data_IF_382743829219
#
_entry.id   IF_382743829219
#
_cell.length_a   1.000
_cell.length_b   1.000
_cell.length_c   1.000
_cell.angle_alpha   90.00
_cell.angle_beta   90.00
_cell.angle_gamma   90.00
#
_symmetry.space_group_name_H-M   'P 1'
#
loop_
_entity.id
_entity.type
_entity.pdbx_description
1 polymer ?
#
# COMPACT_ATOMS: atom_id res chain seq x y z
N UNK A 1 22.96 27.92 -26.04
CA UNK A 1 21.87 26.60 -25.25
C UNK A 1 20.91 27.33 -24.63
N UNK A 2 20.00 26.80 -25.04
CA UNK A 2 18.32 27.45 -24.43
C UNK A 2 18.86 26.65 -22.83
N UNK A 3 18.46 26.93 -21.71
CA UNK A 3 18.49 26.71 -20.93
C UNK A 3 17.10 26.25 -19.98
N UNK A 4 16.92 25.21 -19.59
CA UNK A 4 15.26 24.72 -19.31
C UNK A 4 15.65 23.71 -18.13
N UNK A 5 14.66 23.78 -17.68
CA UNK A 5 14.02 22.75 -15.99
C UNK A 5 12.68 21.98 -16.25
N UNK A 6 12.55 21.23 -15.96
CA UNK A 6 11.43 20.33 -15.58
C UNK A 6 11.06 20.38 -14.16
N UNK A 7 9.55 20.90 -14.77
CA UNK A 7 8.94 21.15 -13.03
C UNK A 7 7.32 19.90 -13.14
N UNK A 8 7.29 19.36 -12.34
CA UNK A 8 6.40 18.17 -12.27
C UNK A 8 5.64 19.17 -11.79
N UNK A 9 4.40 19.42 -12.59
CA UNK A 9 2.96 20.04 -11.80
C UNK A 9 1.77 19.51 -11.51
N UNK A 10 1.58 19.90 -9.97
CA UNK A 10 0.72 18.88 -9.38
C UNK A 10 0.54 16.95 -9.25
N UNK A 11 1.80 16.75 -8.57
CA UNK A 11 2.43 15.29 -8.51
C UNK A 11 1.54 14.84 -7.65
N UNK A 12 0.98 13.32 -7.74
CA UNK A 12 0.40 13.06 -6.30
C UNK A 12 1.57 12.12 -5.75
N UNK A 13 1.99 12.59 -4.68
CA UNK A 13 2.86 12.24 -3.88
C UNK A 13 2.33 10.65 -3.26
N UNK A 14 3.63 9.59 -2.94
CA UNK A 14 3.19 7.99 -2.65
C UNK A 14 4.59 7.93 -2.04
N UNK A 15 4.73 7.93 -0.69
CA UNK A 15 5.24 7.49 0.44
C UNK A 15 5.73 6.32 0.83
N UNK A 16 6.97 5.79 0.56
CA UNK A 16 7.74 4.54 1.22
C UNK A 16 8.33 4.32 2.17
N UNK A 17 7.96 3.75 2.72
CA UNK A 17 8.72 3.57 4.64
C UNK A 17 8.94 2.07 4.69
N UNK A 18 10.21 2.11 4.92
CA UNK A 18 11.00 0.46 4.87
C UNK A 18 11.29 0.46 6.48
N UNK A 19 10.53 -0.34 6.95
CA UNK A 19 11.07 -1.05 8.82
C UNK A 19 12.08 -1.98 8.78
N UNK A 20 12.48 -2.75 7.66
CA UNK A 20 13.86 -3.13 7.74
C UNK A 20 13.68 -4.12 8.53
N UNK A 21 14.38 -5.24 9.19
CA UNK A 21 14.70 -6.11 10.11
C UNK A 21 14.27 -5.78 11.44
N UNK A 22 14.11 -4.36 11.63
CA UNK A 22 13.39 -4.02 12.68
C UNK A 22 12.22 -4.71 13.00
N UNK A 23 11.00 -4.66 11.96
CA UNK A 23 9.82 -5.45 11.93
C UNK A 23 9.70 -6.60 12.14
N UNK A 24 10.64 -7.20 12.31
CA UNK A 24 10.83 -9.23 12.25
C UNK A 24 9.66 -9.44 13.13
N UNK A 25 9.70 -9.22 14.78
CA UNK A 25 8.86 -9.46 15.75
C UNK A 25 7.45 -8.62 15.57
N UNK A 26 7.47 -7.45 14.97
CA UNK A 26 6.49 -7.33 15.14
C UNK A 26 5.39 -7.74 13.85
N UNK A 27 5.76 -8.16 12.42
CA UNK A 27 5.69 -9.03 11.45
C UNK A 27 5.10 -10.42 11.74
N UNK A 28 5.93 -11.10 12.83
CA UNK A 28 5.77 -12.40 13.68
C UNK A 28 4.13 -12.38 14.22
N UNK A 29 3.99 -10.72 14.87
CA UNK A 29 2.64 -11.14 15.46
C UNK A 29 1.75 -10.67 15.05
N UNK A 30 2.16 -10.23 14.27
CA UNK A 30 0.66 -9.32 12.73
C UNK A 30 -0.11 -10.27 12.29
N UNK A 31 1.01 -11.20 11.53
CA UNK A 31 0.80 -12.16 11.32
C UNK A 31 -0.25 -13.22 11.89
N UNK A 32 0.13 -13.75 12.86
CA UNK A 32 -0.24 -14.52 13.92
C UNK A 32 -1.84 -13.95 14.51
N UNK A 33 -1.89 -12.57 14.84
CA UNK A 33 -3.18 -11.99 15.00
C UNK A 33 -4.20 -11.90 14.19
N UNK A 34 -3.48 -11.54 12.78
CA UNK A 34 -4.33 -11.52 11.50
C UNK A 34 -5.45 -13.16 11.56
N UNK A 35 -4.22 -14.05 11.31
CA UNK A 35 -4.97 -15.22 11.58
C UNK A 35 -5.57 -16.05 12.55
N UNK A 36 -5.35 -15.12 13.47
CA UNK A 36 -6.00 -15.94 14.74
C UNK A 36 -7.90 -15.26 14.29
N UNK A 37 -7.61 -13.72 13.94
CA UNK A 37 -8.81 -13.48 13.88
C UNK A 37 -10.00 -13.77 12.77
N UNK A 38 -9.08 -14.14 11.71
CA UNK A 38 -9.39 -15.30 10.42
C UNK A 38 -10.70 -16.32 10.98
N UNK A 39 -9.58 -16.47 11.70
CA UNK A 39 -9.71 -18.09 12.28
C UNK A 39 -11.59 -17.83 13.13
N UNK A 40 -11.76 -16.53 13.70
CA UNK A 40 -12.98 -16.68 15.08
C UNK A 40 -13.93 -16.13 13.93
N UNK A 41 -13.33 -15.16 12.75
CA UNK A 41 -14.58 -14.88 12.12
C UNK A 41 -14.48 -15.17 10.54
N UNK A 42 -14.48 -16.23 9.94
CA UNK A 42 -14.32 -17.28 8.57
C UNK A 42 -14.89 -16.13 7.65
N UNK A 43 -15.95 -15.63 7.98
CA UNK A 43 -16.73 -15.07 7.17
C UNK A 43 -16.10 -13.56 6.56
N UNK A 44 -15.66 -12.92 7.53
CA UNK A 44 -14.96 -11.83 7.25
C UNK A 44 -15.95 -10.36 6.68
N UNK A 45 -15.20 -9.19 6.23
CA UNK A 45 -15.99 -8.19 6.07
C UNK A 45 -16.00 -7.93 4.14
N UNK A 46 -17.17 -7.88 3.35
CA UNK A 46 -16.86 -7.42 2.40
C UNK A 46 -17.12 -5.97 1.74
N UNK A 47 -16.07 -5.57 1.07
CA UNK A 47 -15.62 -4.13 0.82
C UNK A 47 -15.47 -4.47 -0.71
N UNK A 48 -13.75 -3.82 -0.98
CA UNK A 48 -13.43 -4.21 -2.70
C UNK A 48 -12.90 -5.33 -2.70
N UNK A 49 -12.93 -6.22 -1.90
CA UNK A 49 -12.39 -7.83 -2.06
C UNK A 49 -13.73 -8.40 -2.71
N UNK A 50 -13.00 -9.23 -4.30
CA UNK A 50 -13.27 -9.99 -4.55
C UNK A 50 -12.73 -11.46 -4.18
N UNK A 51 -13.27 -12.66 -3.49
CA UNK A 51 -12.41 -13.35 -3.27
C UNK A 51 -11.82 -12.55 -1.65
N UNK A 52 -10.77 -13.53 -1.27
CA UNK A 52 -9.99 -13.00 -0.28
C UNK A 52 -10.84 -12.85 0.93
N UNK A 53 -10.12 -12.43 2.56
CA UNK A 53 -10.43 -11.93 3.43
C UNK A 53 -10.01 -11.04 4.23
N UNK A 54 -10.81 -10.11 4.44
CA UNK A 54 -11.08 -8.34 5.45
C UNK A 54 -11.53 -8.79 6.33
N UNK A 55 -11.02 -8.45 7.65
CA UNK A 55 -11.09 -8.40 9.45
C UNK A 55 -12.06 -7.13 9.27
N UNK A 56 -12.30 -7.16 10.99
CA UNK A 56 -12.97 -5.85 11.69
C UNK A 56 -12.27 -4.59 11.28
N UNK A 57 -12.57 -3.55 11.50
CA UNK A 57 -12.38 -2.33 11.05
C UNK A 57 -11.27 -1.54 12.25
N UNK A 58 -10.97 -2.14 13.12
CA UNK A 58 -10.16 -1.68 14.73
C UNK A 58 -9.64 -2.69 14.95
N UNK A 59 -8.85 -3.40 14.22
CA UNK A 59 -7.65 -4.25 14.82
C UNK A 59 -6.91 -4.20 16.43
N UNK A 60 -6.47 -2.63 16.33
CA UNK A 60 -6.01 -2.12 16.86
C UNK A 60 -6.76 -2.08 18.68
N UNK A 61 -8.14 -2.07 18.59
CA UNK A 61 -8.55 -2.27 19.65
C UNK A 61 -8.89 -3.65 20.08
N UNK A 62 -8.09 -4.75 19.59
CA UNK A 62 -8.04 -6.02 19.89
C UNK A 62 -6.55 -6.87 19.82
N UNK A 63 -5.60 -6.11 19.42
CA UNK A 63 -4.16 -7.00 19.02
C UNK A 63 -3.55 -5.69 19.47
N UNK A 64 -2.28 -6.26 20.17
CA UNK A 64 -1.34 -5.12 20.85
C UNK A 64 -0.28 -4.91 19.74
N UNK A 65 -0.23 -5.84 18.51
CA UNK A 65 0.73 -5.77 17.20
C UNK A 65 -0.09 -4.92 16.62
N UNK A 66 -1.34 -5.01 16.27
CA UNK A 66 -1.85 -3.66 15.73
C UNK A 66 -1.52 -2.15 16.18
N UNK A 67 -1.94 -2.61 17.65
CA UNK A 67 -1.87 -0.96 18.44
C UNK A 67 -0.47 -0.33 18.57
N UNK A 68 0.58 -1.34 18.08
CA UNK A 68 1.95 -1.04 18.06
C UNK A 68 1.91 -0.65 16.64
N UNK A 69 1.69 -1.28 15.51
CA UNK A 69 1.76 -0.82 14.50
C UNK A 69 1.00 0.61 13.37
N UNK A 70 -0.09 0.98 14.86
CA UNK A 70 -1.08 2.15 14.87
C UNK A 70 -0.40 3.35 14.60
N UNK A 71 0.46 3.01 16.11
CA UNK A 71 1.71 4.33 16.26
C UNK A 71 2.78 4.36 15.23
N UNK A 72 3.04 3.43 14.57
CA UNK A 72 4.09 3.73 13.65
C UNK A 72 3.60 4.51 12.54
N UNK A 73 2.34 4.10 12.12
CA UNK A 73 1.67 3.95 10.76
C UNK A 73 1.55 5.90 10.80
N UNK A 74 0.98 6.56 12.10
CA UNK A 74 0.73 7.32 12.56
C UNK A 74 1.96 8.78 12.59
N UNK A 75 3.19 7.85 12.63
CA UNK A 75 4.35 8.65 12.85
C UNK A 75 4.50 9.24 10.99
N UNK A 76 4.51 7.87 10.63
CA UNK A 76 4.61 8.27 8.93
C UNK A 76 3.91 8.76 8.17
N UNK A 77 2.49 8.96 8.66
CA UNK A 77 1.51 9.55 8.05
C UNK A 77 1.73 11.32 8.45
N UNK A 78 1.94 11.87 9.63
CA UNK A 78 2.87 12.38 9.92
C UNK A 78 3.95 13.01 9.24
N UNK A 79 4.81 12.43 8.83
CA UNK A 79 5.85 12.85 8.19
C UNK A 79 5.48 13.01 7.06
N UNK A 80 4.85 12.49 6.63
CA UNK A 80 4.21 12.61 4.69
C UNK A 80 4.00 13.89 4.84
N UNK A 81 2.85 14.71 5.76
CA UNK A 81 2.25 15.84 6.16
C UNK A 81 3.72 16.62 5.74
N UNK A 82 4.25 16.58 6.55
CA UNK A 82 5.40 17.35 6.83
C UNK A 82 6.28 17.57 5.60
N UNK A 83 6.73 16.39 4.68
CA UNK A 83 7.13 16.18 3.43
C UNK A 83 6.65 16.86 1.98
N UNK A 84 5.50 17.05 2.29
CA UNK A 84 4.09 17.56 1.37
C UNK A 84 3.65 18.88 1.94
N UNK A 85 4.22 19.47 2.51
CA UNK A 85 3.84 20.92 3.30
C UNK A 85 2.26 21.17 3.91
N UNK A 86 1.93 19.99 4.42
CA UNK A 86 0.71 20.15 5.27
C UNK A 86 0.77 20.14 6.63
N UNK A 87 0.11 20.29 7.70
CA UNK A 87 -0.42 20.29 8.94
C UNK A 87 -0.63 18.81 9.46
N UNK A 88 0.54 18.50 9.96
CA UNK A 88 0.45 17.44 10.85
C UNK A 88 -0.66 17.09 11.81
N UNK A 89 -0.62 16.14 12.60
CA UNK A 89 -2.53 15.76 13.69
C UNK A 89 -3.18 14.72 13.08
N UNK A 90 -2.46 13.92 12.36
CA UNK A 90 -3.22 12.87 11.57
C UNK A 90 -3.01 11.56 12.63
N UNK A 91 -4.37 10.78 12.69
CA UNK A 91 -4.58 9.52 13.28
C UNK A 91 -4.94 8.83 12.33
N UNK A 92 -4.71 7.48 12.65
CA UNK A 92 -5.35 6.46 12.80
C UNK A 92 -6.85 6.16 12.99
N UNK A 93 -8.07 6.32 11.78
CA UNK A 93 -9.24 6.48 12.29
C UNK A 93 -9.76 4.89 11.71
N UNK A 94 -9.38 3.65 11.23
CA UNK A 94 -9.40 2.81 10.78
C UNK A 94 -7.84 1.80 10.25
N UNK A 95 -8.06 0.37 10.77
CA UNK A 95 -6.49 -0.25 10.64
C UNK A 95 -7.67 -1.96 10.84
N UNK A 96 -7.17 -2.38 9.72
CA UNK A 96 -7.74 -3.45 9.37
C UNK A 96 -6.68 -4.59 8.59
N UNK A 97 -7.33 -6.31 8.63
CA UNK A 97 -6.43 -7.02 8.21
C UNK A 97 -6.47 -7.85 6.90
N UNK A 98 -6.14 -7.67 5.84
CA UNK A 98 -6.79 -8.59 4.68
C UNK A 98 -5.52 -10.24 4.55
N UNK A 99 -6.62 -10.98 4.03
CA UNK A 99 -5.80 -12.24 3.84
C UNK A 99 -6.17 -12.59 2.42
N UNK A 100 -5.82 -12.64 1.42
CA UNK A 100 -5.47 -13.51 -0.06
C UNK A 100 -4.84 -14.70 -0.77
N UNK A 101 -5.87 -14.78 -0.92
CA UNK A 101 -5.37 -16.95 -2.02
C UNK A 101 -5.53 -16.13 -3.26
N UNK A 102 -4.75 -16.95 -4.37
CA UNK A 102 -5.06 -17.47 -5.32
C UNK A 102 -6.18 -16.88 -6.25
N UNK A 103 -5.52 -15.80 -7.21
CA UNK A 103 -7.05 -14.95 -8.05
C UNK A 103 -8.00 -14.05 -7.34
N UNK A 104 -7.79 -13.68 -5.92
CA UNK A 104 -8.09 -13.18 -5.27
C UNK A 104 -7.70 -11.21 -5.63
N UNK A 105 -8.50 -10.12 -5.73
CA UNK A 105 -8.54 -9.10 -6.15
C UNK A 105 -8.94 -8.12 -4.97
N UNK A 106 -8.46 -7.03 -5.20
CA UNK A 106 -9.31 -5.46 -5.19
C UNK A 106 -9.64 -4.93 -6.33
N UNK A 107 -11.16 -4.36 -6.03
CA UNK A 107 -11.91 -3.33 -7.14
C UNK A 107 -11.06 -2.23 -7.32
N UNK A 108 -11.49 -1.57 -8.07
CA UNK A 108 -10.65 -0.11 -8.14
C UNK A 108 -11.63 0.66 -7.35
N UNK A 109 -11.35 0.91 -6.17
CA UNK A 109 -11.51 2.31 -5.50
C UNK A 109 -10.77 3.08 -4.62
N UNK A 110 -11.57 4.06 -3.58
CA UNK A 110 -10.68 5.07 -3.35
C UNK A 110 -11.55 5.37 -1.71
N UNK A 111 -10.59 5.53 -0.83
CA UNK A 111 -10.61 5.67 0.79
C UNK A 111 -11.65 7.49 0.89
N UNK A 112 -12.74 7.39 0.47
CA UNK A 112 -13.01 9.08 0.53
C UNK A 112 -14.25 9.36 1.85
N UNK A 113 -13.70 11.03 2.09
CA UNK A 113 -13.53 11.01 3.31
C UNK A 113 -12.57 10.84 4.55
N UNK A 114 -11.30 10.25 4.22
CA UNK A 114 -10.32 10.39 4.98
C UNK A 114 -8.86 11.16 4.44
N UNK A 115 -8.21 11.72 5.24
CA UNK A 115 -7.05 12.37 4.52
C UNK A 115 -6.24 11.77 3.98
N UNK A 116 -5.19 10.44 4.33
CA UNK A 116 -4.43 10.06 3.89
C UNK A 116 -5.06 8.41 4.50
N UNK A 117 -4.65 7.30 2.91
CA UNK A 117 -4.78 5.60 2.80
C UNK A 117 -3.05 5.53 2.91
N UNK A 118 -3.58 3.62 3.44
CA UNK A 118 -1.91 3.19 2.80
C UNK A 118 -2.19 1.53 3.22
N UNK A 119 -1.20 0.95 3.28
CA UNK A 119 -1.09 -0.45 3.25
C UNK A 119 0.37 -0.63 3.56
N UNK A 120 0.23 -2.09 4.68
CA UNK A 120 1.46 -2.45 5.45
C UNK A 120 1.57 -3.97 4.91
N UNK A 121 2.68 -3.91 4.76
CA UNK A 121 2.79 -5.41 4.21
C UNK A 121 3.46 -6.78 5.35
N UNK A 122 3.13 -6.94 6.65
CA UNK A 122 3.62 -7.93 7.86
C UNK A 122 4.61 -9.23 6.94
N UNK A 123 4.37 -10.09 6.00
CA UNK A 123 4.52 -11.01 5.46
C UNK A 123 4.12 -10.93 3.62
N UNK A 124 5.60 -11.37 3.52
CA UNK A 124 6.18 -11.37 2.01
C UNK A 124 6.56 -12.97 1.70
N UNK A 125 6.10 -12.87 0.15
CA UNK A 125 6.61 -14.49 -0.45
C UNK A 125 8.31 -13.89 -0.93
N UNK A 126 8.90 -15.01 -1.45
CA UNK A 126 10.09 -15.33 -1.63
C UNK A 126 10.41 -15.11 -2.67
N UNK A 127 11.18 -14.14 -3.99
CA UNK A 127 11.27 -14.22 -5.55
C UNK A 127 12.45 -15.11 -5.21
N UNK A 128 12.15 -16.25 -5.97
CA UNK A 128 13.64 -16.98 -6.66
C UNK A 128 14.83 -17.39 -5.14
N UNK A 129 13.46 -17.89 -4.32
CA UNK A 129 13.82 -17.95 -3.01
C UNK A 129 14.93 -17.29 -1.87
N UNK A 130 15.09 -16.15 -2.26
CA UNK A 130 15.46 -14.83 -1.48
C UNK A 130 14.15 -14.12 -1.20
N UNK A 131 14.51 -13.97 0.10
CA UNK A 131 13.52 -12.98 0.98
C UNK A 131 14.38 -11.49 0.45
N UNK A 132 13.21 -10.64 -0.39
CA UNK A 132 13.35 -9.35 -1.02
C UNK A 132 12.59 -8.78 0.57
N UNK A 133 13.84 -7.57 1.20
CA UNK A 133 13.92 -7.11 2.51
C UNK A 133 13.77 -5.39 2.34
N UNK A 134 14.19 -5.07 0.91
CA UNK A 134 14.51 -3.77 0.69
C UNK A 134 14.15 -3.91 -0.59
N UNK A 135 13.68 -2.54 -1.09
CA UNK A 135 13.23 -1.99 -2.61
C UNK A 135 15.01 -1.83 -2.69
N UNK A 136 15.43 -1.15 -2.08
CA UNK A 136 17.03 -0.93 -2.97
C UNK A 136 18.00 -2.05 -3.30
N UNK A 137 17.38 -3.17 -2.91
CA UNK A 137 18.16 -5.01 -3.05
C UNK A 137 17.78 -5.16 -4.42
N UNK A 138 16.70 -5.02 -5.02
CA UNK A 138 15.85 -5.36 -6.37
C UNK A 138 15.48 -4.02 -6.54
N UNK A 139 15.94 -3.36 -7.88
CA UNK A 139 15.19 -2.18 -8.36
C UNK A 139 14.19 -2.80 -9.38
N UNK A 140 14.36 -4.07 -9.78
CA UNK A 140 12.83 -4.35 -10.55
C UNK A 140 11.46 -4.25 -9.40
N UNK A 141 11.58 -3.98 -8.05
CA UNK A 141 10.19 -3.97 -7.29
C UNK A 141 10.08 -3.05 -6.90
N UNK A 142 10.93 -1.68 -8.03
CA UNK A 142 10.13 -0.07 -6.91
C UNK A 142 9.19 0.04 -8.19
N UNK A 143 8.52 1.23 -7.21
CA UNK A 143 6.64 1.27 -8.29
C UNK A 143 6.98 1.69 -9.63
N UNK A 144 6.69 1.05 -10.22
CA UNK A 144 6.59 1.03 -12.17
C UNK A 144 6.15 0.09 -12.56
N UNK A 145 6.08 -0.25 -14.05
CA UNK A 145 5.18 -0.94 -14.79
C UNK A 145 5.16 -2.55 -14.57
N UNK A 146 4.06 -2.56 -14.69
CA UNK A 146 3.57 -4.55 -14.54
C UNK A 146 5.05 -5.09 -15.49
N UNK A 147 5.51 -6.31 -14.44
CA UNK A 147 6.58 -7.21 -15.23
C UNK A 147 6.13 -8.16 -15.80
N UNK A 148 4.50 -8.35 -16.08
CA UNK A 148 4.00 -9.40 -16.90
C UNK A 148 4.01 -10.79 -16.20
N UNK A 149 4.59 -11.08 -14.59
CA UNK A 149 4.57 -12.34 -14.33
C UNK A 149 3.88 -12.04 -13.04
N UNK A 150 4.35 -11.09 -11.95
CA UNK A 150 3.68 -11.22 -10.84
C UNK A 150 2.60 -10.39 -10.37
N UNK A 151 1.68 -11.15 -9.18
CA UNK A 151 0.36 -10.45 -8.57
C UNK A 151 0.28 -10.03 -7.56
N UNK A 152 -0.68 -9.92 -7.13
CA UNK A 152 -0.79 -9.38 -5.82
C UNK A 152 -0.42 -7.45 -5.47
N UNK A 153 0.44 -7.10 -6.53
CA UNK A 153 0.34 -5.50 -6.66
C UNK A 153 -0.64 -4.42 -6.33
N UNK A 154 -0.25 -3.48 -5.81
CA UNK A 154 -1.39 -2.27 -5.39
C UNK A 154 -0.98 -1.68 -6.87
N UNK A 155 -2.07 -1.32 -7.41
CA UNK A 155 -2.11 -0.66 -8.96
C UNK A 155 -2.52 0.99 -8.48
N UNK A 156 -1.75 2.11 -8.54
CA UNK A 156 -2.41 3.53 -8.48
C UNK A 156 -3.00 3.45 -9.69
N UNK A 157 -4.01 4.10 -10.60
CA UNK A 157 -4.06 4.48 -11.18
C UNK A 157 -4.05 6.19 -11.06
N UNK A 158 -3.63 6.56 -12.71
CA UNK A 158 -3.25 8.51 -12.50
C UNK A 158 -4.64 8.70 -12.80
N UNK A 159 -4.78 9.79 -11.51
CA UNK A 159 -6.07 10.45 -11.96
C UNK A 159 -6.27 11.71 -13.20
N UNK A 160 -5.51 11.60 -13.68
CA UNK A 160 -5.45 12.91 -15.01
C UNK A 160 -5.53 12.46 -16.25
N UNK A 161 -5.22 10.68 -15.98
CA UNK A 161 -4.48 10.00 -17.33
C UNK A 161 -5.70 10.14 -18.57
N UNK A 162 -7.17 10.19 -18.41
CA UNK A 162 -7.90 10.94 -19.30
C UNK A 162 -7.72 12.16 -20.05
N UNK A 163 -7.10 12.68 -19.24
CA UNK A 163 -6.93 14.31 -19.85
C UNK A 163 -5.62 14.81 -20.06
N UNK A 164 -4.68 13.55 -20.47
CA UNK A 164 -3.15 13.73 -20.79
C UNK A 164 -3.41 13.92 -22.24
N UNK A 165 -2.69 14.93 -23.13
CA UNK A 165 -2.29 15.15 -24.05
C UNK A 165 -1.02 13.31 -24.42
N UNK A 166 -1.80 12.55 -25.50
CA UNK A 166 -1.12 11.59 -26.03
C UNK A 166 -0.06 11.75 -27.12
N UNK A 167 0.86 12.29 -26.16
CA UNK A 167 2.64 12.09 -26.69
C UNK A 167 2.32 10.48 -27.22
N UNK A 168 3.47 10.30 -28.45
CA UNK A 168 4.51 9.77 -28.73
C UNK A 168 4.73 8.45 -27.58
N UNK A 169 4.35 7.18 -26.96
CA UNK A 169 4.92 6.65 -25.86
C UNK A 169 6.38 6.35 -26.22
N UNK A 170 7.24 6.64 -25.59
CA UNK A 170 8.70 6.37 -25.28
C UNK A 170 8.47 4.97 -24.98
N UNK A 171 9.16 4.17 -24.69
CA UNK A 171 10.15 2.70 -24.68
C UNK A 171 10.72 2.67 -23.21
N UNK A 172 11.24 4.16 -22.90
CA UNK A 172 11.96 3.95 -21.13
C UNK A 172 10.62 4.76 -20.46
N UNK A 173 9.44 4.07 -19.46
CA UNK A 173 9.01 4.38 -18.39
C UNK A 173 9.58 5.68 -18.17
N UNK A 174 8.72 6.96 -17.62
CA UNK A 174 8.64 7.99 -16.34
C UNK A 174 7.57 8.23 -15.70
N UNK A 175 7.62 8.90 -15.04
CA UNK A 175 6.46 9.90 -14.15
C UNK A 175 5.41 10.45 -14.69
N UNK A 176 5.56 11.10 -16.27
CA UNK A 176 4.78 11.63 -16.91
C UNK A 176 3.93 10.71 -17.98
N UNK A 177 4.58 9.17 -18.00
CA UNK A 177 4.14 8.63 -19.34
C UNK A 177 3.49 7.44 -19.04
N UNK A 178 3.45 7.10 -17.68
CA UNK A 178 3.19 5.80 -17.05
C UNK A 178 1.34 5.83 -16.29
N UNK A 179 0.45 4.99 -17.09
CA UNK A 179 -0.64 5.15 -16.65
C UNK A 179 -0.89 4.34 -15.12
N UNK A 180 -0.61 3.58 -15.00
CA UNK A 180 0.01 2.99 -13.84
C UNK A 180 0.96 2.43 -12.80
N UNK A 181 1.29 2.75 -11.53
CA UNK A 181 2.02 2.37 -11.15
C UNK A 181 1.75 1.28 -10.11
N UNK A 182 2.42 0.32 -10.28
CA UNK A 182 2.38 -1.00 -9.44
C UNK A 182 3.61 -1.29 -8.13
N UNK A 183 3.06 -1.50 -7.06
CA UNK A 183 3.40 -1.31 -5.98
C UNK A 183 3.45 -2.54 -5.61
N UNK A 184 4.63 -3.65 -5.61
CA UNK A 184 4.29 -5.08 -5.19
C UNK A 184 4.68 -4.99 -3.64
N UNK A 185 4.10 -5.98 -2.98
CA UNK A 185 4.07 -6.68 -1.59
C UNK A 185 5.75 -6.82 -1.41
N UNK A 186 6.01 -5.75 0.10
CA UNK A 186 7.81 -6.66 0.34
C UNK A 186 7.38 -6.26 2.43
N UNK A 187 7.60 -7.15 2.79
CA UNK A 187 7.76 -7.52 4.04
C UNK A 187 8.47 -6.28 4.95
N UNK A 188 7.84 -5.62 5.67
CA UNK A 188 8.12 -4.72 6.42
C UNK A 188 7.98 -2.90 5.73
N UNK A 189 7.55 -2.63 4.99
CA UNK A 189 6.83 -1.72 3.90
C UNK A 189 5.64 -1.69 4.00
N UNK A 190 5.37 0.19 4.33
CA UNK A 190 4.90 0.68 4.64
C UNK A 190 4.70 1.90 3.29
N UNK A 191 3.13 1.85 2.84
CA UNK A 191 2.99 2.76 1.16
C UNK A 191 1.87 3.87 1.72
N UNK A 192 1.91 4.90 2.16
CA UNK A 192 1.21 5.94 2.55
C UNK A 192 0.92 6.94 1.23
N UNK A 193 -0.35 7.05 1.07
CA UNK A 193 -0.96 8.08 0.06
C UNK A 193 -2.35 8.58 0.00
N UNK A 194 -2.59 9.84 -0.58
CA UNK A 194 -3.64 9.89 -1.05
C UNK A 194 -4.82 9.56 -0.71
N UNK A 195 -5.99 9.69 0.29
CA UNK A 195 -7.11 8.66 0.24
C UNK A 195 -8.19 8.94 -1.07
N UNK A 196 -7.64 9.89 -1.75
CA UNK A 196 -8.77 10.13 -2.97
C UNK A 196 -8.04 9.57 -4.42
N UNK A 197 -7.04 8.61 -4.05
CA UNK A 197 -6.18 8.02 -5.02
C UNK A 197 -6.57 6.53 -5.69
N UNK A 198 -7.36 6.17 -6.99
CA UNK A 198 -7.92 5.07 -7.15
C UNK A 198 -6.78 4.54 -6.82
N UNK A 199 -7.05 3.02 -6.32
CA UNK A 199 -5.63 2.10 -6.58
C UNK A 199 -6.89 0.76 -6.67
N UNK A 200 -6.14 -0.61 -7.38
CA UNK A 200 -6.79 -1.86 -7.53
C UNK A 200 -5.66 -2.99 -6.72
N UNK A 201 -6.19 -4.00 -6.50
CA UNK A 201 -4.91 -5.10 -6.33
C UNK A 201 -5.52 -6.18 -7.32
N UNK A 202 -3.95 -6.68 -8.01
CA UNK A 202 -3.99 -7.36 -9.34
C UNK A 202 -4.44 -8.30 -8.86
N UNK A 203 -4.72 -9.63 -9.10
CA UNK A 203 -5.28 -11.50 -8.79
C UNK A 203 -3.62 -11.45 -8.31
N UNK A 204 -3.56 -12.41 -7.13
CA UNK A 204 -2.70 -12.72 -6.56
C UNK A 204 -2.57 -14.37 -7.48
N UNK A 205 -1.32 -14.50 -7.59
CA UNK A 205 -1.10 -15.64 -8.79
C UNK A 205 -0.50 -16.97 -7.99
N UNK A 206 -0.06 -16.74 -6.92
CA UNK A 206 0.73 -17.91 -6.30
C UNK A 206 -0.18 -18.73 -5.24
N UNK A 207 0.60 -19.79 -4.98
CA UNK A 207 -0.22 -21.06 -4.48
C UNK A 207 -0.52 -20.47 -2.80
N UNK A 208 0.49 -19.64 -2.54
CA UNK A 208 0.24 -19.21 -0.64
C UNK A 208 -0.69 -18.20 -0.51
N UNK A 209 -0.45 -17.99 0.82
CA UNK A 209 -1.28 -16.49 1.29
C UNK A 209 -0.61 -15.43 0.93
N UNK A 210 -1.22 -13.87 0.61
CA UNK A 210 -0.68 -12.79 1.03
C UNK A 210 -1.49 -12.35 1.43
N UNK A 211 -0.90 -11.41 2.57
CA UNK A 211 -1.09 -10.65 3.58
C UNK A 211 -0.82 -9.33 3.41
N UNK A 212 -1.65 -8.20 4.33
CA UNK A 212 -1.74 -6.79 4.10
C UNK A 212 -2.25 -6.09 4.84
N UNK A 213 -1.97 -5.14 5.92
CA UNK A 213 -2.68 -4.37 6.48
C UNK A 213 -3.04 -2.77 6.40
N UNK A 214 -4.30 -2.13 6.21
CA UNK A 214 -4.75 -1.71 5.49
C UNK A 214 -5.31 -0.24 6.62
N UNK A 215 -5.29 0.84 6.19
CA UNK A 215 -5.45 1.84 7.17
C UNK A 215 -6.34 3.62 6.33
N UNK A 216 -6.89 3.89 7.01
CA UNK A 216 -7.01 4.95 6.79
C UNK A 216 -7.04 5.82 8.11
N UNK A 217 -6.26 7.27 7.80
CA UNK A 217 -5.99 8.56 8.49
C UNK A 217 -7.06 10.06 8.66
N UNK A 218 -7.02 10.43 9.57
CA UNK A 218 -8.05 11.31 9.45
C UNK A 218 -7.55 12.33 10.37
N UNK A 219 -7.72 13.78 10.42
CA UNK A 219 -7.24 14.31 11.58
C UNK A 219 -8.36 14.82 12.41
N UNK A 220 -7.15 14.34 14.13
CA UNK A 220 -8.07 14.11 15.74
C UNK A 220 -8.88 15.10 15.36
N UNK A 221 -9.92 14.83 15.66
CA UNK A 221 -10.87 16.50 16.75
C UNK A 221 -10.30 16.77 18.04
N UNK A 222 -9.58 18.09 17.69
CA UNK A 222 -9.97 18.60 19.04
C UNK A 222 -10.81 18.93 19.85
#
# INVERSE_FOLDING_TARGET
>A
MVSNKLFPAFPTPVILYNFNKESHDLNVSLVKDTLEEKNSDIEGRVASNMGGWHSTLRMEERYNSFEILRGKIEECANDYCKQTGHEDGLIVERLWGNVSGPGDINMPHHHGGSALTGVYYPMYEMVGGNMITNYDDNPKLLPGTWDGKRGGSVVFHDPAYGQKIRLRESKNPSPFNIQHYHLYPISGVLAVFPSHLIHTVTPFKDKKIRMSISFVCMYGTN
#
